data_IF_686036534235
#
_entry.id   IF_686036534235
#
_cell.length_a   1.000
_cell.length_b   1.000
_cell.length_c   1.000
_cell.angle_alpha   90.00
_cell.angle_beta   90.00
_cell.angle_gamma   90.00
#
_symmetry.space_group_name_H-M   'P 1'
#
loop_
_entity.id
_entity.type
_entity.pdbx_description
1 polymer ?
#
# COMPACT_ATOMS: atom_id res chain seq x y z
N UNK A 1 3.45 30.58 9.19
CA UNK A 1 3.85 29.54 10.27
C UNK A 1 2.48 28.70 11.44
N UNK A 2 2.34 27.25 11.23
CA UNK A 2 1.45 27.07 12.38
C UNK A 2 2.74 26.47 13.00
N UNK A 3 2.55 26.35 14.49
CA UNK A 3 3.29 25.72 15.66
C UNK A 3 3.06 24.61 16.68
N UNK A 4 3.52 23.39 16.74
CA UNK A 4 3.16 22.45 17.84
C UNK A 4 4.36 22.40 18.55
N UNK A 5 4.61 22.69 19.89
CA UNK A 5 5.71 23.26 20.65
C UNK A 5 5.66 21.82 20.88
N UNK A 6 7.44 21.41 20.89
CA UNK A 6 8.04 20.18 21.70
C UNK A 6 7.33 20.45 23.39
N UNK A 7 7.32 19.29 23.87
CA UNK A 7 6.84 19.18 25.32
C UNK A 7 5.80 18.99 25.54
N UNK A 8 5.09 19.59 24.79
CA UNK A 8 3.10 19.61 24.60
C UNK A 8 2.67 18.31 24.27
N UNK A 9 1.55 18.31 24.33
CA UNK A 9 0.61 17.57 23.74
C UNK A 9 -0.89 17.89 23.67
N UNK A 10 -1.55 18.38 22.39
CA UNK A 10 -2.76 18.60 22.10
C UNK A 10 -3.66 17.63 21.46
N UNK A 11 -5.16 17.55 22.54
CA UNK A 11 -6.33 17.26 22.14
C UNK A 11 -6.97 17.81 20.67
N UNK A 12 -6.69 17.42 19.66
CA UNK A 12 -7.39 17.90 18.37
C UNK A 12 -8.47 16.63 17.91
N UNK A 13 -9.41 17.77 17.61
CA UNK A 13 -10.47 16.69 16.39
C UNK A 13 -10.25 16.97 15.26
N UNK A 14 -11.46 16.09 14.73
CA UNK A 14 -11.61 16.65 13.51
C UNK A 14 -11.04 18.04 12.65
N UNK A 15 -10.20 18.26 11.32
CA UNK A 15 -10.08 19.47 11.44
C UNK A 15 -9.55 19.43 9.70
N UNK A 16 -9.92 20.31 8.95
CA UNK A 16 -9.60 20.82 7.66
C UNK A 16 -9.11 21.93 7.42
N UNK A 17 -7.65 22.39 6.81
CA UNK A 17 -7.29 22.99 6.57
C UNK A 17 -7.22 23.50 5.18
N UNK A 18 -8.31 24.78 4.39
CA UNK A 18 -8.73 24.87 3.43
C UNK A 18 -8.31 26.33 2.77
N UNK A 19 -8.35 26.40 1.97
CA UNK A 19 -7.76 27.34 0.77
C UNK A 19 -7.38 27.51 -0.45
N UNK A 20 -7.93 27.71 -1.71
CA UNK A 20 -7.11 28.01 -2.87
C UNK A 20 -6.05 29.32 -2.70
N UNK A 21 -6.95 30.07 -1.97
CA UNK A 21 -6.20 31.33 -1.52
C UNK A 21 -5.22 31.89 -0.34
N UNK A 22 -5.35 30.63 0.16
CA UNK A 22 -4.03 30.45 1.50
C UNK A 22 -3.13 31.17 0.94
N UNK A 23 -1.68 31.44 1.68
CA UNK A 23 -0.72 31.98 1.36
C UNK A 23 0.27 30.99 1.04
N UNK A 24 0.86 31.11 -0.29
CA UNK A 24 2.12 29.83 -0.71
C UNK A 24 2.92 29.83 0.46
N UNK A 25 3.09 28.58 0.32
CA UNK A 25 4.61 28.06 0.75
C UNK A 25 4.62 28.37 2.42
N UNK A 26 3.41 27.41 2.99
CA UNK A 26 3.19 27.76 4.41
C UNK A 26 3.92 26.28 5.29
N UNK A 27 4.49 26.66 6.34
CA UNK A 27 4.97 25.61 7.11
C UNK A 27 4.38 25.47 8.08
N UNK A 28 3.86 23.88 9.04
CA UNK A 28 3.15 23.29 9.93
C UNK A 28 4.47 22.55 10.82
N UNK A 29 4.55 22.94 11.60
CA UNK A 29 6.14 22.97 12.25
C UNK A 29 5.38 22.67 13.26
N UNK A 30 6.11 21.08 13.70
CA UNK A 30 5.48 19.56 14.35
C UNK A 30 6.19 19.24 15.01
N UNK A 31 6.52 19.81 17.11
CA UNK A 31 7.59 18.86 17.76
C UNK A 31 7.25 18.94 18.77
N UNK A 32 5.91 19.11 18.82
CA UNK A 32 5.08 18.03 20.27
C UNK A 32 4.42 17.41 19.38
N UNK A 33 3.32 16.26 20.30
CA UNK A 33 1.59 15.98 19.81
C UNK A 33 1.24 16.18 20.05
N UNK A 34 0.40 16.04 18.81
CA UNK A 34 -1.22 15.96 18.30
C UNK A 34 -1.69 14.22 18.93
N UNK A 35 -2.90 14.54 19.57
CA UNK A 35 -3.25 13.15 19.71
C UNK A 35 -5.24 13.21 19.75
N UNK A 36 -5.59 11.85 18.81
CA UNK A 36 -7.11 11.78 18.31
C UNK A 36 -7.69 11.66 20.01
N UNK A 37 -8.86 11.92 19.02
CA UNK A 37 -10.12 11.49 20.84
C UNK A 37 -10.67 10.46 20.25
N UNK A 38 -10.57 10.01 21.37
CA UNK A 38 -11.10 8.42 22.30
C UNK A 38 -13.01 8.29 22.09
N UNK A 39 -13.59 9.17 22.22
CA UNK A 39 -14.80 9.40 22.27
C UNK A 39 -15.78 9.68 20.93
N UNK A 40 -16.48 8.69 20.59
CA UNK A 40 -17.28 8.82 19.48
C UNK A 40 -17.94 10.54 19.18
N UNK A 41 -18.44 10.59 20.11
CA UNK A 41 -18.89 12.09 20.01
C UNK A 41 -18.64 13.13 19.58
N UNK A 42 -16.85 12.92 19.10
CA UNK A 42 -16.23 13.98 18.60
C UNK A 42 -15.96 13.18 17.28
N UNK A 43 -16.35 12.73 16.37
CA UNK A 43 -16.84 12.11 15.49
C UNK A 43 -18.11 11.97 14.51
N UNK A 44 -18.64 13.29 14.83
CA UNK A 44 -20.24 13.29 14.05
C UNK A 44 -20.06 13.09 12.55
N UNK A 45 -20.78 12.24 12.19
CA UNK A 45 -21.05 12.29 10.37
C UNK A 45 -20.13 11.17 9.78
N UNK A 46 -19.39 10.88 10.30
CA UNK A 46 -18.41 9.42 10.08
C UNK A 46 -17.66 10.07 9.07
N UNK A 47 -16.58 11.00 9.44
CA UNK A 47 -15.35 11.46 8.43
C UNK A 47 -14.26 10.64 7.95
N UNK A 48 -14.30 10.70 7.00
CA UNK A 48 -13.15 10.20 6.23
C UNK A 48 -11.58 10.32 6.52
N UNK A 49 -11.28 11.78 7.35
CA UNK A 49 -10.09 12.32 7.30
C UNK A 49 -10.47 12.90 8.70
N UNK A 50 -8.75 12.99 9.62
CA UNK A 50 -8.91 13.46 10.64
C UNK A 50 -8.16 14.85 10.60
N UNK A 51 -6.57 15.14 9.80
CA UNK A 51 -6.11 16.38 9.95
C UNK A 51 -6.54 16.06 8.46
N UNK A 52 -6.58 17.39 8.02
CA UNK A 52 -6.96 17.61 6.44
C UNK A 52 -6.08 19.06 6.19
N UNK A 53 -5.24 18.98 4.65
CA UNK A 53 -5.00 20.05 4.27
C UNK A 53 -5.51 20.16 3.13
N UNK A 54 -6.20 20.96 2.30
CA UNK A 54 -6.91 20.84 0.97
C UNK A 54 -6.69 22.29 0.35
N UNK A 55 -6.35 21.87 -1.06
CA UNK A 55 -6.07 22.84 -2.10
C UNK A 55 -5.35 24.27 -1.32
N UNK A 56 -4.05 23.73 -1.52
CA UNK A 56 -3.06 24.30 -1.37
C UNK A 56 -1.72 24.51 -1.89
N UNK A 57 -0.72 25.23 -2.01
CA UNK A 57 0.43 25.81 -2.48
C UNK A 57 1.07 25.69 -2.22
N UNK A 58 2.36 24.87 -1.94
CA UNK A 58 3.42 25.06 -1.42
C UNK A 58 3.06 24.64 0.84
N UNK A 59 2.65 23.54 0.87
CA UNK A 59 2.84 23.33 2.18
C UNK A 59 3.79 22.26 2.79
N UNK A 60 4.73 22.47 3.76
CA UNK A 60 5.51 21.70 4.43
C UNK A 60 5.22 21.45 6.00
N UNK A 61 4.82 20.23 6.11
CA UNK A 61 4.66 19.54 7.29
C UNK A 61 6.16 19.09 8.07
N UNK A 62 6.76 19.43 8.67
CA UNK A 62 7.86 19.04 9.35
C UNK A 62 8.24 19.25 10.70
N UNK A 63 8.99 18.77 11.14
CA UNK A 63 9.64 19.03 12.61
C UNK A 63 9.94 17.35 13.03
N UNK A 64 9.98 17.26 14.36
CA UNK A 64 10.47 15.79 15.19
C UNK A 64 9.06 15.37 16.01
N UNK A 65 7.88 16.11 15.82
CA UNK A 65 6.91 15.59 16.94
C UNK A 65 6.13 14.57 16.20
N UNK A 66 4.76 13.89 16.99
CA UNK A 66 4.36 12.76 16.81
C UNK A 66 2.79 13.31 16.84
N UNK A 67 2.15 12.16 15.21
CA UNK A 67 0.21 11.98 15.18
C UNK A 67 0.06 11.30 15.82
N UNK A 68 -0.37 10.86 17.03
CA UNK A 68 -0.83 9.77 17.61
C UNK A 68 -2.37 9.73 16.91
N UNK A 69 -3.18 8.42 16.23
CA UNK A 69 -4.70 8.61 16.27
C UNK A 69 -5.12 7.65 17.13
N UNK A 70 -4.46 6.98 18.38
CA UNK A 70 -5.25 6.47 18.76
C UNK A 70 -5.92 5.55 18.48
N UNK A 71 -5.87 5.04 17.17
CA UNK A 71 -6.65 4.00 16.84
C UNK A 71 -7.29 2.29 17.44
N UNK A 72 -6.88 1.94 18.03
CA UNK A 72 -7.29 0.71 18.87
C UNK A 72 -8.72 0.77 18.99
N UNK A 73 -8.95 1.73 19.64
CA UNK A 73 -10.45 1.57 19.84
C UNK A 73 -11.24 1.39 18.45
N UNK A 74 -11.22 1.53 17.22
CA UNK A 74 -11.53 1.60 16.13
C UNK A 74 -11.32 0.47 15.43
N UNK A 75 -10.37 -0.51 15.93
CA UNK A 75 -9.75 -1.86 15.46
C UNK A 75 -10.49 -2.60 16.28
N UNK A 76 -11.38 -2.61 16.79
CA UNK A 76 -12.00 -3.56 18.19
C UNK A 76 -13.16 -3.91 17.58
N UNK A 77 -14.02 -3.12 16.46
CA UNK A 77 -15.44 -3.48 15.92
C UNK A 77 -15.50 -3.41 14.81
N UNK A 78 -13.85 -4.50 14.13
CA UNK A 78 -13.91 -4.69 12.76
C UNK A 78 -14.34 -6.50 13.14
N UNK A 79 -15.62 -6.48 13.05
CA UNK A 79 -15.82 -8.14 13.35
C UNK A 79 -14.47 -8.72 11.86
N UNK A 80 -13.92 -9.22 11.76
CA UNK A 80 -12.79 -9.67 10.89
C UNK A 80 -13.22 -9.55 9.53
N UNK A 81 -12.76 -8.62 9.03
CA UNK A 81 -13.22 -8.71 8.00
C UNK A 81 -11.76 -9.43 7.39
N UNK A 82 -12.57 -10.84 6.97
CA UNK A 82 -11.49 -11.84 7.03
C UNK A 82 -10.69 -11.24 6.08
N UNK A 83 -9.33 -12.21 5.95
CA UNK A 83 -8.72 -12.11 5.07
C UNK A 83 -9.43 -12.45 4.30
N UNK A 84 -10.52 -11.74 3.29
CA UNK A 84 -11.24 -12.06 2.27
C UNK A 84 -10.46 -12.06 1.11
N UNK A 85 -9.28 -11.51 1.47
CA UNK A 85 -8.25 -11.42 -0.26
C UNK A 85 -7.97 -12.73 0.19
N UNK A 86 -8.38 -13.77 -1.50
CA UNK A 86 -7.98 -15.44 -1.44
C UNK A 86 -6.80 -15.70 -0.90
N UNK A 87 -5.80 -14.53 -0.48
CA UNK A 87 -4.44 -14.77 -0.31
C UNK A 87 -4.21 -15.71 1.14
N UNK A 88 -5.36 -15.66 1.68
CA UNK A 88 -5.10 -16.61 3.26
C UNK A 88 -5.18 -18.03 2.72
N UNK A 89 -6.21 -17.89 1.94
CA UNK A 89 -5.74 -19.88 0.99
C UNK A 89 -4.34 -20.35 0.37
N UNK A 90 -3.26 -19.41 0.43
CA UNK A 90 -2.18 -19.52 0.33
C UNK A 90 -1.56 -19.82 1.30
N UNK A 91 -1.71 -19.57 2.19
CA UNK A 91 -1.03 -19.48 3.20
C UNK A 91 -1.25 -20.42 4.57
N UNK A 92 -0.58 -21.60 4.06
CA UNK A 92 -0.85 -22.85 5.04
C UNK A 92 -0.24 -23.03 5.85
N UNK A 93 -0.12 -23.31 7.13
CA UNK A 93 0.81 -23.82 8.25
C UNK A 93 0.73 -25.08 8.29
N UNK A 94 2.49 -25.33 7.95
CA UNK A 94 2.88 -26.98 8.41
C UNK A 94 1.90 -27.87 9.09
N UNK A 95 1.66 -27.36 10.41
CA UNK A 95 1.16 -28.40 11.38
C UNK A 95 -0.61 -28.12 11.34
N UNK A 96 -1.47 -27.40 10.55
CA UNK A 96 -2.50 -27.46 11.18
C UNK A 96 -3.18 -25.99 12.60
N UNK A 97 -1.90 -25.80 13.31
CA UNK A 97 -2.25 -25.11 14.25
C UNK A 97 -2.79 -23.88 13.65
N UNK A 98 -4.14 -23.76 13.63
CA UNK A 98 -4.23 -21.96 13.89
C UNK A 98 -3.85 -21.64 15.44
N UNK A 99 -3.40 -20.65 15.28
CA UNK A 99 -2.67 -19.67 16.44
C UNK A 99 -4.40 -19.39 16.80
N UNK A 100 -4.06 -19.57 18.06
CA UNK A 100 -5.13 -19.56 19.31
C UNK A 100 -5.44 -17.48 18.81
N UNK A 101 -6.26 -16.96 18.73
CA UNK A 101 -6.59 -15.74 18.39
C UNK A 101 -6.51 -15.25 20.37
N UNK A 102 -5.45 -14.32 20.29
CA UNK A 102 -4.95 -13.14 21.27
C UNK A 102 -6.52 -12.69 22.07
N UNK A 103 -6.61 -12.98 23.13
CA UNK A 103 -8.38 -12.70 23.74
C UNK A 103 -8.21 -11.53 23.34
N UNK A 104 -9.35 -10.89 23.32
CA UNK A 104 -10.27 -9.40 23.00
C UNK A 104 -9.78 -8.49 24.22
N UNK A 105 -9.03 -7.45 23.88
CA UNK A 105 -8.89 -6.59 24.55
C UNK A 105 -10.21 -6.32 25.65
N UNK A 106 -9.89 -6.37 27.06
CA UNK A 106 -10.89 -5.83 27.91
C UNK A 106 -11.45 -4.41 27.76
N UNK A 107 -13.31 -4.58 27.22
CA UNK A 107 -13.84 -3.40 27.18
C UNK A 107 -14.13 -2.32 28.39
N UNK A 108 -13.27 -1.52 27.81
CA UNK A 108 -13.54 -0.26 28.41
C UNK A 108 -14.97 0.30 28.00
N UNK A 109 -15.85 0.11 29.17
CA UNK A 109 -17.47 0.29 28.72
C UNK A 109 -18.12 1.41 29.01
N UNK A 110 -16.77 2.45 29.50
CA UNK A 110 -17.07 3.92 29.20
C UNK A 110 -16.80 4.78 28.27
N UNK A 111 -16.50 4.43 26.98
CA UNK A 111 -15.94 5.09 25.58
C UNK A 111 -17.27 3.79 25.05
N UNK A 112 -18.36 4.87 24.24
CA UNK A 112 -19.35 5.07 23.01
C UNK A 112 -18.85 4.00 22.12
N UNK A 113 -19.36 3.00 21.60
CA UNK A 113 -18.43 2.35 20.39
C UNK A 113 -18.25 3.61 19.02
N UNK A 114 -17.04 3.14 18.42
CA UNK A 114 -16.79 4.37 17.18
C UNK A 114 -17.71 4.32 15.58
N UNK A 115 -17.64 5.04 15.34
CA UNK A 115 -18.23 5.06 13.96
C UNK A 115 -17.50 3.87 13.11
N UNK A 116 -18.64 3.69 12.45
CA UNK A 116 -17.67 2.35 11.10
C UNK A 116 -16.76 2.85 10.07
N UNK A 117 -16.78 4.39 9.97
CA UNK A 117 -16.19 4.64 8.77
C UNK A 117 -14.71 5.65 10.00
N UNK A 118 -13.47 4.44 9.68
CA UNK A 118 -12.33 4.91 10.19
C UNK A 118 -11.97 6.13 9.39
N UNK A 119 -11.54 6.97 9.96
CA UNK A 119 -10.68 8.30 9.62
C UNK A 119 -9.36 7.75 9.30
N UNK A 120 -8.83 8.88 8.00
CA UNK A 120 -7.48 8.64 7.44
C UNK A 120 -6.52 9.48 8.26
N UNK A 121 -5.69 9.19 9.06
CA UNK A 121 -5.07 9.96 9.84
C UNK A 121 -4.75 11.48 9.53
N UNK A 122 -3.82 11.52 8.15
CA UNK A 122 -3.35 12.97 7.78
C UNK A 122 -3.46 12.61 6.76
N UNK A 123 -4.42 13.63 6.06
CA UNK A 123 -4.76 13.59 4.44
C UNK A 123 -4.66 15.26 3.62
N UNK A 124 -3.54 15.28 2.54
CA UNK A 124 -3.48 16.02 1.06
C UNK A 124 -4.75 15.50 -0.13
N UNK A 125 -5.60 17.12 0.07
CA UNK A 125 -6.51 16.87 -1.46
C UNK A 125 -6.19 18.51 -1.91
N UNK A 126 -6.30 17.91 -3.35
CA UNK A 126 -6.05 18.98 -4.52
C UNK A 126 -4.82 19.80 -4.02
N UNK A 127 -3.96 19.25 -3.21
CA UNK A 127 -2.62 20.58 -3.44
C UNK A 127 -1.41 20.41 -4.08
N UNK A 128 -0.76 21.35 -4.16
CA UNK A 128 0.80 21.50 -5.18
C UNK A 128 1.98 21.43 -4.13
N UNK A 129 2.71 21.01 -4.62
CA UNK A 129 4.11 21.10 -4.13
C UNK A 129 3.86 20.75 -2.50
N UNK A 130 3.76 19.49 -2.03
CA UNK A 130 3.64 19.33 -0.64
C UNK A 130 5.10 18.71 -0.28
N UNK A 131 5.09 18.53 1.08
CA UNK A 131 6.55 18.46 1.82
C UNK A 131 5.98 18.00 3.05
N UNK A 132 6.57 16.61 3.41
CA UNK A 132 6.30 15.96 4.69
C UNK A 132 7.78 15.36 5.18
N UNK A 133 7.89 15.91 6.45
CA UNK A 133 9.14 15.45 6.53
C UNK A 133 9.57 15.28 8.06
N UNK A 134 10.10 14.55 8.92
CA UNK A 134 10.74 14.48 9.92
C UNK A 134 10.09 13.98 11.15
N UNK A 135 8.78 13.81 10.67
CA UNK A 135 7.32 13.68 11.75
C UNK A 135 7.15 11.93 11.86
N UNK A 136 6.21 11.53 12.78
CA UNK A 136 6.09 10.35 13.32
C UNK A 136 4.18 10.08 13.26
N UNK A 137 4.08 9.55 12.49
CA UNK A 137 1.86 9.34 12.56
C UNK A 137 2.23 7.40 13.18
N UNK A 138 1.52 7.79 13.82
CA UNK A 138 1.74 6.05 14.31
C UNK A 138 -0.26 5.85 15.62
N UNK A 139 -0.43 4.46 15.27
CA UNK A 139 -2.12 4.34 15.84
C UNK A 139 -2.89 5.19 14.67
N UNK A 140 -2.88 4.99 13.49
CA UNK A 140 -3.75 5.48 12.73
C UNK A 140 -5.09 5.00 12.86
N UNK A 141 -6.27 5.14 13.27
CA UNK A 141 -7.16 4.31 12.69
C UNK A 141 -7.68 3.69 11.23
N UNK A 142 -6.95 4.28 10.50
CA UNK A 142 -7.05 3.93 9.22
C UNK A 142 -5.66 4.22 8.53
N UNK A 143 -5.61 4.88 7.35
CA UNK A 143 -4.44 4.75 6.59
C UNK A 143 -3.31 5.93 6.99
N UNK A 144 -2.23 6.35 7.45
CA UNK A 144 -1.52 7.03 8.55
C UNK A 144 -1.28 8.70 7.72
N UNK A 145 -0.84 8.51 6.74
CA UNK A 145 -0.76 9.27 4.83
C UNK A 145 -1.53 9.42 4.01
N UNK A 146 -2.33 10.29 3.42
CA UNK A 146 -2.59 9.81 2.37
C UNK A 146 -2.95 10.91 1.42
N UNK A 147 -2.37 11.16 -0.11
CA UNK A 147 -2.52 11.94 -0.87
C UNK A 147 -3.53 11.65 -1.82
N UNK A 148 -4.26 12.46 -2.56
CA UNK A 148 -5.52 12.33 -3.35
C UNK A 148 -5.70 14.12 -4.21
N UNK A 149 -5.32 13.81 -5.52
CA UNK A 149 -5.01 14.69 -6.45
C UNK A 149 -4.13 15.30 -6.10
N UNK A 150 -2.84 15.13 -5.73
CA UNK A 150 -1.63 15.97 -5.21
C UNK A 150 -0.69 16.32 -6.39
N UNK A 151 0.19 17.69 -6.77
CA UNK A 151 1.04 17.28 -8.16
C UNK A 151 2.23 17.52 -7.40
N UNK A 152 3.53 16.95 -7.38
CA UNK A 152 4.67 17.36 -7.06
C UNK A 152 4.99 17.49 -5.04
N UNK A 153 4.83 16.02 -4.97
CA UNK A 153 4.67 15.55 -3.72
C UNK A 153 5.86 15.09 -2.88
N UNK A 154 6.78 15.15 -1.79
CA UNK A 154 7.85 14.99 -1.50
C UNK A 154 7.59 14.42 0.23
N UNK A 155 8.08 13.34 -0.17
CA UNK A 155 7.84 12.62 1.62
C UNK A 155 9.49 11.93 2.17
N UNK A 156 9.89 12.72 2.73
CA UNK A 156 11.13 12.04 3.48
C UNK A 156 11.20 11.95 4.65
N UNK A 157 12.45 11.17 5.75
CA UNK A 157 12.86 10.95 6.98
C UNK A 157 11.89 10.89 8.00
N UNK A 158 10.27 10.24 7.33
CA UNK A 158 9.21 10.17 8.29
C UNK A 158 9.26 8.74 8.81
N UNK A 159 8.46 8.73 10.05
CA UNK A 159 8.40 6.87 10.65
C UNK A 159 6.46 7.12 10.45
N UNK A 160 6.34 5.65 10.17
CA UNK A 160 4.96 5.40 10.05
C UNK A 160 5.07 4.20 11.46
N UNK A 161 3.96 3.59 12.48
CA UNK A 161 3.89 3.25 13.42
C UNK A 161 3.10 2.42 14.30
N UNK A 162 2.33 1.48 13.40
CA UNK A 162 1.32 0.62 13.94
C UNK A 162 1.36 -1.07 14.46
N UNK A 163 0.78 -1.34 15.09
CA UNK A 163 0.46 -2.83 14.95
C UNK A 163 0.69 -3.53 13.71
N UNK A 164 1.23 -4.61 13.45
CA UNK A 164 0.81 -5.42 12.63
C UNK A 164 0.33 -6.49 12.17
N UNK A 165 -1.16 -6.22 12.97
CA UNK A 165 -2.40 -7.05 12.69
C UNK A 165 -3.35 -5.28 13.07
N UNK A 166 -2.93 -4.33 12.97
CA UNK A 166 -4.34 -3.14 12.55
C UNK A 166 -4.45 -2.83 11.41
N UNK A 167 -5.87 -3.33 11.67
CA UNK A 167 -6.59 -3.44 9.69
C UNK A 167 -6.72 -2.20 9.50
N UNK A 168 -6.34 -2.06 7.45
CA UNK A 168 -6.34 -1.64 6.86
C UNK A 168 -5.56 0.19 7.42
N UNK A 169 -4.14 -0.14 7.92
CA UNK A 169 -3.53 1.24 8.61
C UNK A 169 -2.53 1.64 7.42
N UNK A 170 -2.58 1.14 6.35
CA UNK A 170 -1.68 1.73 4.81
C UNK A 170 -0.57 2.74 5.73
N UNK A 171 0.22 2.87 5.46
CA UNK A 171 1.60 3.98 5.80
C UNK A 171 1.65 5.23 4.92
N UNK A 172 1.24 5.09 3.70
CA UNK A 172 2.05 6.03 2.97
C UNK A 172 0.65 5.46 1.44
N UNK A 173 -0.36 6.44 1.17
CA UNK A 173 -1.72 6.02 0.23
C UNK A 173 -1.84 7.06 -0.60
N UNK A 174 -1.43 6.75 -1.68
CA UNK A 174 -1.49 7.80 -3.11
C UNK A 174 -2.75 7.28 -4.31
N UNK A 175 -2.99 8.67 -4.46
CA UNK A 175 -4.17 8.35 -5.48
C UNK A 175 -4.36 9.61 -6.56
N UNK A 176 -4.63 9.61 -7.55
CA UNK A 176 -4.92 10.41 -8.43
C UNK A 176 -3.54 11.37 -8.01
N UNK A 177 -2.12 11.01 -8.13
CA UNK A 177 -1.40 11.91 -7.79
C UNK A 177 -0.10 11.67 -8.81
N UNK A 178 0.81 13.18 -9.04
CA UNK A 178 1.72 13.08 -9.98
C UNK A 178 3.11 13.91 -9.29
N UNK A 179 4.24 12.88 -10.08
CA UNK A 179 5.29 13.48 -9.42
C UNK A 179 5.51 13.36 -8.33
N UNK A 180 5.45 12.44 -7.74
CA UNK A 180 5.68 11.52 -6.15
C UNK A 180 6.87 11.48 -5.93
N UNK A 181 7.82 11.68 -4.87
CA UNK A 181 8.95 11.63 -4.37
C UNK A 181 8.97 10.67 -3.03
N UNK A 182 9.03 9.67 -2.54
CA UNK A 182 9.06 9.01 -1.56
C UNK A 182 10.32 8.41 -0.93
N UNK A 183 11.03 8.88 0.33
CA UNK A 183 12.38 8.46 0.35
C UNK A 183 12.92 8.40 2.05
N UNK A 184 13.92 7.56 2.24
CA UNK A 184 14.30 7.76 3.77
C UNK A 184 13.57 7.67 4.51
N UNK A 185 12.64 6.76 4.28
CA UNK A 185 11.62 6.98 5.31
C UNK A 185 11.17 5.08 6.32
N UNK A 186 10.69 4.75 7.55
CA UNK A 186 10.70 3.41 8.29
C UNK A 186 8.93 3.71 7.96
N UNK A 187 8.61 2.67 7.91
CA UNK A 187 6.93 2.26 7.68
C UNK A 187 6.68 0.58 8.15
N UNK A 188 5.97 0.93 9.17
CA UNK A 188 5.66 -0.69 10.19
C UNK A 188 4.16 -0.09 10.51
N UNK A 189 3.30 -0.50 10.10
CA UNK A 189 2.16 -0.59 9.35
C UNK A 189 1.23 -2.06 9.53
N UNK A 190 -0.12 -1.89 9.55
CA UNK A 190 -0.77 -3.41 9.75
C UNK A 190 -1.38 -3.88 8.12
N UNK A 191 -1.04 -2.79 7.05
CA UNK A 191 -1.53 -3.17 5.62
C UNK A 191 -0.20 -2.63 4.89
N UNK A 192 -0.60 -2.15 3.90
CA UNK A 192 0.32 -1.86 2.61
C UNK A 192 1.32 -1.03 3.25
N UNK A 193 2.64 -0.95 3.35
CA UNK A 193 3.41 0.33 3.63
C UNK A 193 3.34 1.41 2.18
N UNK A 194 2.82 1.34 1.28
CA UNK A 194 2.74 2.55 0.79
C UNK A 194 2.05 1.48 -0.54
N UNK A 195 1.12 2.29 -0.74
CA UNK A 195 -0.14 1.83 -1.92
C UNK A 195 -0.45 2.59 -3.46
N UNK A 196 -0.43 2.71 -3.88
CA UNK A 196 -0.40 3.53 -5.30
C UNK A 196 -1.90 2.57 -6.16
N UNK A 197 -2.88 3.90 -5.86
CA UNK A 197 -3.72 3.69 -6.52
C UNK A 197 -3.90 4.36 -7.77
N UNK A 198 -5.17 4.26 -8.80
CA UNK A 198 -5.46 4.86 -9.97
C UNK A 198 -5.06 6.69 -9.78
N UNK A 199 -4.92 6.96 -11.28
CA UNK A 199 -4.94 8.15 -11.71
C UNK A 199 -2.94 8.51 -10.77
N UNK A 200 -2.28 7.62 -10.64
CA UNK A 200 -0.73 7.99 -9.99
C UNK A 200 -0.25 8.01 -11.35
N UNK A 201 1.09 8.70 -11.44
CA UNK A 201 2.49 9.20 -12.42
C UNK A 201 3.24 9.42 -12.14
N UNK A 202 4.85 8.75 -12.16
CA UNK A 202 5.83 9.30 -12.39
C UNK A 202 6.06 9.38 -10.60
N UNK A 203 5.60 8.03 -10.30
CA UNK A 203 6.39 7.97 -8.33
C UNK A 203 7.81 7.35 -8.38
N UNK A 204 8.19 8.17 -7.68
CA UNK A 204 9.76 7.87 -7.29
C UNK A 204 9.74 7.27 -5.84
N UNK A 205 9.68 6.12 -5.01
CA UNK A 205 10.16 5.36 -4.25
C UNK A 205 11.65 5.29 -3.89
N UNK A 206 12.75 5.22 -2.79
CA UNK A 206 13.71 4.70 -2.39
C UNK A 206 14.45 4.94 -1.01
N UNK A 207 15.39 4.20 -1.14
CA UNK A 207 15.56 3.92 0.46
C UNK A 207 14.77 3.87 1.40
N UNK A 208 13.77 2.92 1.51
CA UNK A 208 12.50 2.49 2.39
C UNK A 208 12.57 1.49 3.53
N UNK A 209 12.44 2.07 4.21
CA UNK A 209 12.12 0.75 5.32
C UNK A 209 10.28 -0.01 5.81
N UNK A 210 10.43 -0.70 4.81
CA UNK A 210 8.75 -1.68 5.00
C UNK A 210 8.71 -2.82 6.20
N UNK A 211 8.16 -2.68 7.08
CA UNK A 211 7.91 -4.22 8.01
C UNK A 211 7.55 -3.39 9.31
N UNK A 212 6.17 -4.78 10.16
CA UNK A 212 5.62 -5.22 9.15
C UNK A 212 4.67 -4.81 8.41
N UNK A 213 3.82 -5.33 7.91
CA UNK A 213 2.70 -4.97 7.07
C UNK A 213 2.81 -6.00 5.87
N UNK A 214 1.60 -5.48 4.57
CA UNK A 214 1.55 -6.12 3.44
C UNK A 214 2.49 -6.09 1.98
N UNK A 215 3.68 -4.88 2.25
CA UNK A 215 4.45 -4.57 1.63
C UNK A 215 4.48 -3.34 0.57
N UNK A 216 4.78 -3.62 -0.55
CA UNK A 216 4.66 -2.00 -1.43
C UNK A 216 3.66 -2.41 -2.68
N UNK A 217 2.01 -1.92 -3.08
CA UNK A 217 1.01 -2.39 -3.76
C UNK A 217 1.15 -0.89 -5.20
N UNK A 218 0.72 -1.81 -5.90
CA UNK A 218 0.08 -0.95 -6.65
C UNK A 218 -1.60 -1.63 -6.69
N UNK A 219 -2.49 -0.54 -6.82
CA UNK A 219 -3.81 -1.06 -6.48
C UNK A 219 -4.16 -1.51 -5.26
N UNK A 220 -5.78 -2.12 -4.92
CA UNK A 220 -6.44 -2.58 -6.12
C UNK A 220 -7.16 -1.12 -7.07
N UNK A 221 -6.83 -1.88 -8.05
CA UNK A 221 -7.16 -1.02 -9.56
C UNK A 221 -8.30 -1.94 -10.32
N UNK A 222 -9.29 -0.77 -11.03
CA UNK A 222 -10.57 -1.00 -12.02
C UNK A 222 -11.57 -2.08 -10.80
N UNK A 223 -11.61 -1.91 -9.58
CA UNK A 223 -12.98 -2.22 -8.90
C UNK A 223 -14.30 -1.68 -9.47
N UNK A 224 -15.02 -2.81 -9.22
CA UNK A 224 -17.20 -1.60 -9.78
C UNK A 224 -16.34 -2.13 -11.03
N UNK A 225 -15.67 -2.56 -11.96
CA UNK A 225 -15.85 -2.24 -13.51
C UNK A 225 -14.99 -0.82 -14.09
N UNK A 226 -14.43 0.36 -12.74
CA UNK A 226 -13.84 1.06 -13.44
C UNK A 226 -12.76 1.08 -13.79
N UNK A 227 -12.26 2.30 -14.93
CA UNK A 227 -11.22 2.50 -15.44
C UNK A 227 -10.14 2.70 -14.36
N UNK A 228 -8.81 2.21 -14.49
CA UNK A 228 -7.39 2.49 -13.53
C UNK A 228 -6.13 2.99 -14.50
N UNK A 229 -5.46 4.05 -13.94
CA UNK A 229 -4.30 4.68 -14.90
C UNK A 229 -3.18 4.59 -13.56
N UNK A 230 -2.39 3.58 -14.02
CA UNK A 230 -1.25 4.05 -13.56
C UNK A 230 0.18 4.15 -14.33
N UNK A 231 1.34 4.69 -14.42
CA UNK A 231 2.20 4.58 -15.06
C UNK A 231 3.31 5.23 -14.85
N UNK A 232 4.73 5.02 -14.80
CA UNK A 232 5.87 5.16 -14.36
C UNK A 232 6.34 5.39 -13.42
N UNK A 233 6.08 4.15 -12.47
CA UNK A 233 6.18 4.03 -11.22
C UNK A 233 7.84 3.49 -10.94
N UNK A 234 8.52 3.86 -10.10
CA UNK A 234 9.77 3.18 -9.98
C UNK A 234 10.08 2.93 -8.10
N UNK A 235 10.21 1.85 -8.01
CA UNK A 235 10.59 1.65 -6.52
C UNK A 235 11.57 0.79 -6.39
N UNK A 236 12.90 1.72 -5.29
CA UNK A 236 13.83 0.81 -5.44
C UNK A 236 15.18 1.14 -4.02
N UNK A 237 15.88 0.22 -3.79
CA UNK A 237 16.82 0.25 -2.30
C UNK A 237 15.67 0.07 -1.30
N UNK A 238 14.97 -1.27 -1.45
CA UNK A 238 13.91 -1.45 -0.62
C UNK A 238 14.50 -2.14 0.71
N UNK A 239 14.41 -2.24 1.90
CA UNK A 239 14.25 -3.21 2.62
C UNK A 239 13.12 -3.74 3.16
N UNK A 240 12.58 -5.09 3.38
CA UNK A 240 11.09 -5.47 3.67
C UNK A 240 11.72 -6.63 4.42
N UNK A 241 10.73 -6.67 5.53
CA UNK A 241 10.99 -7.62 6.31
C UNK A 241 9.48 -8.00 6.98
N UNK A 242 9.26 -9.07 7.63
CA UNK A 242 7.86 -9.72 8.08
C UNK A 242 6.67 -8.79 7.49
N UNK A 243 6.77 -8.67 6.19
CA UNK A 243 5.82 -8.35 5.28
C UNK A 243 4.74 -9.83 4.66
N UNK A 244 3.41 -9.51 4.61
CA UNK A 244 2.82 -10.70 3.95
C UNK A 244 3.44 -10.57 2.26
N UNK A 245 3.19 -9.88 1.87
CA UNK A 245 3.73 -9.13 0.64
C UNK A 245 4.77 -8.75 0.76
N UNK A 246 5.85 -9.11 -0.68
CA UNK A 246 6.79 -8.20 -1.24
C UNK A 246 6.41 -6.68 -2.00
N UNK A 247 6.83 -6.61 -3.48
CA UNK A 247 6.47 -6.02 -4.04
C UNK A 247 5.29 -6.40 -4.67
N UNK A 248 4.02 -5.85 -4.90
CA UNK A 248 2.86 -6.41 -5.15
C UNK A 248 1.79 -5.10 -6.50
N UNK A 249 0.98 -6.02 -7.72
CA UNK A 249 -0.12 -5.38 -8.27
C UNK A 249 -0.85 -5.86 -8.03
N UNK A 250 -2.06 -5.41 -7.61
CA UNK A 250 -3.64 -5.74 -7.31
C UNK A 250 -4.36 -5.66 -8.63
N UNK A 251 -5.38 -6.42 -9.77
CA UNK A 251 -6.45 -5.83 -10.14
C UNK A 251 -7.48 -6.77 -10.25
N UNK A 252 -9.09 -5.84 -10.23
CA UNK A 252 -10.10 -6.46 -10.36
C UNK A 252 -10.17 -6.83 -11.86
N UNK A 253 -10.65 -7.79 -11.16
CA UNK A 253 -11.81 -8.63 -12.66
C UNK A 253 -12.85 -7.70 -12.92
N UNK A 254 -13.49 -7.55 -14.08
CA UNK A 254 -14.19 -6.51 -14.58
C UNK A 254 -13.45 -4.80 -14.77
N UNK A 255 -12.62 -4.59 -14.73
CA UNK A 255 -11.90 -3.52 -14.93
C UNK A 255 -11.32 -2.97 -16.07
N UNK A 256 -10.91 -1.80 -16.49
CA UNK A 256 -10.24 -1.82 -17.71
C UNK A 256 -8.82 -0.72 -17.69
N UNK A 257 -8.02 -0.02 -18.36
CA UNK A 257 -7.13 1.06 -18.70
C UNK A 257 -5.91 0.27 -18.31
N UNK A 258 -4.74 0.68 -17.61
CA UNK A 258 -3.59 0.48 -18.00
C UNK A 258 -2.70 0.35 -16.55
N UNK A 259 -1.97 -0.72 -16.10
CA UNK A 259 -0.92 -0.05 -15.55
C UNK A 259 0.41 -0.52 -16.64
N UNK A 260 1.60 0.57 -17.04
CA UNK A 260 3.19 0.71 -17.48
C UNK A 260 4.20 1.47 -16.98
N UNK A 261 5.20 0.24 -17.36
CA UNK A 261 6.33 1.50 -17.45
C UNK A 261 6.53 1.17 -15.83
N UNK A 262 6.61 0.18 -14.93
CA UNK A 262 6.65 -0.26 -13.50
C UNK A 262 8.18 -1.20 -13.12
N UNK A 263 9.11 -0.20 -12.54
CA UNK A 263 10.33 -0.78 -11.84
C UNK A 263 10.21 -1.36 -10.48
N UNK A 264 10.38 -2.56 -10.21
CA UNK A 264 11.08 -2.48 -8.66
C UNK A 264 12.51 -3.04 -9.04
N UNK A 265 13.32 -2.53 -8.10
CA UNK A 265 14.99 -2.72 -8.51
C UNK A 265 15.55 -2.80 -6.81
N UNK A 266 16.42 -3.81 -7.00
CA UNK A 266 17.50 -3.39 -5.46
C UNK A 266 16.64 -3.62 -4.23
N UNK A 267 15.65 -5.07 -4.03
CA UNK A 267 14.47 -4.88 -2.90
C UNK A 267 15.23 -6.40 -2.40
N UNK A 268 15.53 -5.55 -0.49
CA UNK A 268 16.04 -6.86 0.25
C UNK A 268 14.73 -7.55 0.90
N UNK A 269 14.40 -8.49 0.63
CA UNK A 269 13.54 -9.35 1.48
C UNK A 269 13.96 -9.89 2.64
N UNK A 270 13.22 -10.30 4.02
CA UNK A 270 13.70 -11.17 4.96
C UNK A 270 12.09 -11.25 5.82
N UNK A 271 11.98 -12.67 5.44
CA UNK A 271 10.90 -13.62 5.68
C UNK A 271 9.27 -12.99 5.19
N UNK A 272 9.31 -12.45 4.34
CA UNK A 272 8.41 -11.96 3.54
C UNK A 272 7.50 -13.42 2.78
N UNK A 273 6.42 -13.10 2.99
CA UNK A 273 5.81 -14.01 2.27
C UNK A 273 5.50 -14.29 0.68
N UNK A 274 4.85 -13.41 0.37
CA UNK A 274 4.84 -13.64 -1.20
C UNK A 274 5.94 -12.51 -1.84
N UNK A 275 7.27 -12.58 -1.96
CA UNK A 275 8.10 -11.48 -2.41
C UNK A 275 7.81 -10.57 -3.47
N UNK A 276 6.79 -10.87 -4.29
CA UNK A 276 6.61 -11.06 -5.73
C UNK A 276 5.45 -11.20 -6.35
N UNK A 277 4.61 -10.11 -6.56
CA UNK A 277 2.99 -11.05 -6.76
C UNK A 277 2.51 -9.79 -7.86
N UNK A 278 1.48 -10.56 -8.73
CA UNK A 278 1.02 -10.18 -9.48
C UNK A 278 -0.30 -10.87 -9.44
N UNK A 279 -1.38 -10.35 -9.29
CA UNK A 279 -2.59 -10.81 -9.35
C UNK A 279 -4.09 -9.76 -9.95
N UNK A 280 -4.34 -10.10 -10.78
CA UNK A 280 -5.35 -9.57 -12.03
C UNK A 280 -7.03 -10.25 -11.26
N UNK A 281 -6.83 -11.64 -10.14
CA UNK A 281 -8.39 -12.01 -9.51
C UNK A 281 -8.75 -11.40 -8.38
N UNK A 282 -7.86 -10.38 -7.50
CA UNK A 282 -8.04 -9.77 -6.78
C UNK A 282 -9.42 -9.62 -6.64
N UNK A 283 -10.06 -9.87 -5.23
CA UNK A 283 -11.41 -10.20 -4.88
C UNK A 283 -11.48 -9.79 -2.85
N UNK A 284 -12.16 -9.24 -2.51
CA UNK A 284 -12.15 -8.70 -0.77
C UNK A 284 -13.05 -9.25 -0.43
N UNK A 285 -13.99 -10.49 -1.17
CA UNK A 285 -15.25 -11.13 -0.89
C UNK A 285 -14.61 -12.93 -0.60
N UNK A 286 -15.45 -13.53 0.00
CA UNK A 286 -15.11 -14.95 0.17
C UNK A 286 -15.97 -15.55 -1.82
N UNK A 287 -16.04 -15.39 -2.22
CA UNK A 287 -16.35 -15.30 -3.65
C UNK A 287 -16.49 -14.18 -4.85
N UNK A 288 -15.97 -13.71 -5.85
CA UNK A 288 -16.25 -12.84 -6.80
C UNK A 288 -16.72 -13.29 -7.90
N UNK A 289 -17.87 -12.64 -8.65
CA UNK A 289 -18.05 -13.34 -10.35
C UNK A 289 -16.95 -12.86 -10.68
N UNK A 290 -16.54 -14.46 -12.09
CA UNK A 290 -15.40 -13.72 -12.46
C UNK A 290 -16.08 -13.31 -14.16
N UNK A 291 -15.38 -12.34 -14.08
CA UNK A 291 -15.33 -11.47 -15.48
C UNK A 291 -14.07 -11.58 -15.85
N UNK A 292 -14.05 -11.18 -17.13
CA UNK A 292 -13.00 -11.51 -18.37
C UNK A 292 -12.50 -10.02 -18.62
N UNK A 293 -12.99 -9.00 -18.52
CA UNK A 293 -12.21 -7.96 -18.87
C UNK A 293 -11.11 -7.51 -17.75
N UNK A 294 -10.25 -6.86 -17.83
CA UNK A 294 -8.77 -6.49 -16.69
C UNK A 294 -8.11 -5.36 -17.18
N UNK A 295 -7.47 -4.68 -16.11
CA UNK A 295 -6.48 -3.72 -16.30
C UNK A 295 -5.52 -4.04 -16.97
N UNK A 296 -4.72 -3.40 -17.98
CA UNK A 296 -3.80 -4.41 -19.21
C UNK A 296 -2.76 -4.08 -18.18
N UNK A 297 -1.84 -4.69 -18.43
CA UNK A 297 -0.48 -4.55 -17.34
C UNK A 297 0.35 -5.57 -18.19
N UNK A 298 1.76 -4.19 -18.35
CA UNK A 298 2.84 -4.09 -19.46
C UNK A 298 3.82 -3.33 -18.41
N UNK A 299 5.06 -3.76 -19.77
CA UNK A 299 6.86 -3.51 -18.90
C UNK A 299 6.58 -3.20 -17.85
N UNK A 300 6.79 -4.15 -16.98
CA UNK A 300 6.98 -4.82 -15.79
C UNK A 300 8.28 -5.13 -15.21
N UNK A 301 9.43 -4.83 -14.85
CA UNK A 301 10.67 -5.13 -14.42
C UNK A 301 10.78 -5.40 -12.77
N UNK A 302 11.24 -6.62 -12.43
CA UNK A 302 11.28 -6.93 -11.55
C UNK A 302 12.78 -7.14 -11.36
N UNK A 303 14.03 -6.64 -10.49
CA UNK A 303 15.41 -6.62 -10.79
C UNK A 303 15.94 -6.61 -9.39
N UNK A 304 16.98 -7.27 -9.19
CA UNK A 304 17.73 -7.48 -7.75
C UNK A 304 17.06 -7.67 -7.05
N UNK A 305 15.73 -8.33 -7.06
CA UNK A 305 15.23 -8.57 -5.79
C UNK A 305 15.74 -10.19 -4.96
N UNK A 306 16.50 -9.97 -3.84
CA UNK A 306 17.24 -11.11 -2.91
C UNK A 306 16.73 -10.99 -1.58
N UNK A 307 16.73 -12.34 -0.87
CA UNK A 307 16.56 -12.47 0.52
C UNK A 307 15.62 -13.68 0.86
N UNK A 308 15.06 -14.06 1.89
CA UNK A 308 14.05 -14.92 2.28
C UNK A 308 12.56 -14.87 1.95
N UNK A 309 12.00 -15.88 1.85
CA UNK A 309 10.57 -16.01 1.31
C UNK A 309 10.23 -17.34 2.60
N UNK A 310 8.76 -17.22 2.78
CA UNK A 310 8.18 -18.23 3.84
C UNK A 310 7.00 -18.67 3.15
N UNK A 311 6.57 -18.56 2.16
CA UNK A 311 5.33 -19.53 0.73
C UNK A 311 5.39 -19.43 -0.10
N UNK A 312 5.69 -18.53 -1.01
CA UNK A 312 5.46 -18.05 -2.52
C UNK A 312 6.67 -17.46 -2.67
N UNK A 313 7.97 -17.82 -3.73
CA UNK A 313 8.91 -16.54 -4.16
C UNK A 313 7.91 -15.73 -5.42
N UNK A 314 7.49 -16.07 -6.07
CA UNK A 314 6.65 -15.50 -7.41
C UNK A 314 5.27 -16.27 -7.35
N UNK A 315 4.50 -15.02 -7.48
CA UNK A 315 3.10 -15.37 -7.87
C UNK A 315 2.44 -14.07 -8.89
N UNK A 316 2.44 -14.73 -10.32
CA UNK A 316 2.22 -14.11 -11.32
C UNK A 316 0.34 -14.58 -11.94
N UNK A 317 -0.75 -14.45 -11.84
CA UNK A 317 -1.80 -14.58 -11.73
C UNK A 317 -2.65 -13.68 -12.89
N UNK A 318 -2.05 -13.42 -13.73
CA UNK A 318 -2.57 -13.12 -15.16
C UNK A 318 -3.93 -13.26 -15.76
N UNK A 319 -4.67 -12.70 -16.07
CA UNK A 319 -5.80 -13.04 -17.31
C UNK A 319 -5.84 -13.62 -18.40
N UNK A 320 -6.45 -14.89 -18.75
CA UNK A 320 -6.83 -14.91 -19.58
C UNK A 320 -6.60 -14.39 -20.84
N UNK A 321 -7.70 -13.69 -21.17
CA UNK A 321 -8.56 -12.30 -21.99
C UNK A 321 -7.47 -11.07 -22.22
N UNK A 322 -6.79 -11.25 -21.43
CA UNK A 322 -5.89 -10.04 -21.27
C UNK A 322 -4.17 -10.28 -20.39
N UNK A 323 -3.71 -10.93 -21.33
CA UNK A 323 -2.35 -11.57 -20.51
C UNK A 323 -1.20 -10.34 -19.87
N UNK A 324 -0.41 -10.16 -18.65
CA UNK A 324 0.33 -9.47 -18.64
C UNK A 324 1.76 -9.89 -19.53
N UNK A 325 2.11 -8.74 -20.28
CA UNK A 325 2.87 -8.47 -21.01
C UNK A 325 4.49 -7.39 -20.83
N UNK A 326 5.49 -8.27 -21.71
CA UNK A 326 6.78 -7.60 -20.96
C UNK A 326 7.19 -6.99 -19.62
N UNK A 327 7.30 -8.68 -18.45
CA UNK A 327 7.61 -8.81 -17.73
C UNK A 327 8.99 -9.20 -17.98
N UNK A 328 9.79 -8.36 -17.11
CA UNK A 328 11.23 -8.68 -17.08
C UNK A 328 11.53 -9.56 -15.45
N UNK A 329 12.27 -10.06 -15.25
CA UNK A 329 12.85 -11.09 -14.24
C UNK A 329 14.45 -10.73 -14.36
N UNK A 330 14.95 -10.30 -13.54
CA UNK A 330 16.50 -10.18 -13.17
C UNK A 330 17.19 -10.11 -11.71
N UNK A 331 18.11 -11.08 -12.07
CA UNK A 331 19.26 -11.38 -10.87
C UNK A 331 18.39 -11.48 -10.18
N UNK A 332 16.98 -12.86 -9.69
CA UNK A 332 15.90 -12.61 -8.56
C UNK A 332 17.11 -13.97 -7.61
N UNK A 333 16.88 -13.95 -6.57
CA UNK A 333 17.47 -14.30 -5.71
C UNK A 333 16.87 -14.60 -3.95
N UNK A 334 15.64 -15.58 -4.45
CA UNK A 334 14.91 -15.56 -3.53
C UNK A 334 15.09 -17.36 -2.47
N UNK A 335 15.50 -17.50 -0.85
CA UNK A 335 15.71 -18.39 -0.48
C UNK A 335 14.22 -19.02 0.58
N UNK A 336 14.17 -20.11 0.18
CA UNK A 336 12.72 -20.31 1.34
C UNK A 336 13.75 -20.31 2.72
N UNK A 337 12.66 -19.58 3.43
CA UNK A 337 12.91 -20.17 4.97
C UNK A 337 11.74 -21.04 5.50
N UNK A 338 12.48 -22.61 5.72
CA UNK A 338 11.42 -24.12 5.82
C UNK A 338 10.75 -23.67 7.64
N UNK A 339 10.75 -22.19 8.17
CA UNK A 339 9.78 -22.47 9.15
C UNK A 339 8.46 -21.95 9.29
N UNK A 340 7.66 -22.87 10.07
CA UNK A 340 6.19 -22.82 10.43
C UNK A 340 4.85 -22.81 8.87
N UNK A 341 5.61 -22.47 7.77
CA UNK A 341 5.11 -22.54 6.39
C UNK A 341 5.39 -23.96 5.62
N UNK A 342 3.67 -23.87 4.55
CA UNK A 342 4.25 -24.86 3.46
C UNK A 342 4.55 -23.40 1.97
N UNK A 343 5.56 -23.95 1.60
CA UNK A 343 6.17 -23.49 0.54
C UNK A 343 5.71 -23.70 -0.72
N UNK A 344 5.33 -23.16 -1.49
CA UNK A 344 4.59 -23.63 -2.77
C UNK A 344 5.97 -23.03 -4.03
N UNK A 345 5.82 -23.64 -4.88
CA UNK A 345 6.71 -23.52 -6.20
C UNK A 345 6.16 -22.54 -6.77
N UNK A 346 7.39 -21.51 -7.65
CA UNK A 346 6.67 -20.19 -8.43
C UNK A 346 5.69 -20.48 -9.15
N UNK A 347 4.74 -19.92 -9.68
CA UNK A 347 3.47 -19.66 -10.10
C UNK A 347 3.25 -18.26 -11.37
N UNK A 348 3.44 -18.97 -11.97
CA UNK A 348 3.19 -18.08 -13.31
C UNK A 348 1.99 -18.19 -13.92
N UNK A 349 0.44 -17.90 -14.32
CA UNK A 349 -0.47 -18.01 -15.32
C UNK A 349 -0.51 -16.73 -16.07
N UNK A 350 -0.59 -16.80 -17.86
CA UNK A 350 -0.79 -15.97 -18.66
C UNK A 350 0.37 -14.40 -18.81
N UNK A 351 1.04 -14.84 -17.87
CA UNK A 351 2.41 -14.10 -18.31
C UNK A 351 3.27 -14.36 -19.04
N UNK A 352 3.82 -13.05 -19.83
CA UNK A 352 4.75 -12.78 -20.84
C UNK A 352 5.85 -11.82 -20.88
N UNK A 353 7.02 -12.80 -21.23
CA UNK A 353 8.49 -11.52 -20.75
C UNK A 353 9.49 -12.25 -21.32
N UNK A 354 10.39 -11.70 -20.56
CA UNK A 354 11.76 -12.68 -20.04
C UNK A 354 12.52 -12.75 -19.17
N UNK A 355 13.01 -13.77 -18.92
CA UNK A 355 14.42 -13.82 -17.84
C UNK A 355 15.72 -13.51 -18.18
N UNK A 356 15.97 -12.29 -18.19
CA UNK A 356 17.55 -11.67 -18.46
C UNK A 356 18.69 -12.37 -17.96
N UNK A 357 18.55 -13.33 -16.44
CA UNK A 357 19.53 -13.83 -15.89
C UNK A 357 19.08 -14.96 -15.36
N UNK A 358 19.32 -16.18 -15.02
CA UNK A 358 19.46 -17.02 -13.97
C UNK A 358 18.30 -16.81 -12.65
N UNK A 359 17.13 -17.58 -12.20
CA UNK A 359 16.87 -16.73 -11.01
C UNK A 359 16.85 -17.88 -10.01
N UNK A 360 16.86 -17.75 -8.45
CA UNK A 360 16.99 -18.60 -7.71
C UNK A 360 15.63 -18.46 -6.39
N UNK A 361 14.92 -19.50 -6.64
CA UNK A 361 14.44 -20.11 -7.16
C UNK A 361 14.07 -20.45 -8.46
N UNK A 362 14.45 -21.53 -9.96
CA UNK A 362 14.04 -21.31 -10.96
C UNK A 362 12.85 -20.99 -11.34
N UNK A 363 12.49 -19.80 -12.06
CA UNK A 363 11.01 -19.71 -12.57
C UNK A 363 10.58 -19.69 -13.43
N UNK A 364 10.79 -21.47 -14.05
CA UNK A 364 10.23 -21.79 -15.14
C UNK A 364 9.10 -21.67 -15.78
N UNK A 365 8.25 -21.01 -15.22
CA UNK A 365 6.39 -20.88 -15.43
C UNK A 365 6.27 -19.56 -16.62
N UNK A 366 7.32 -18.73 -16.19
CA UNK A 366 7.02 -17.65 -17.47
C UNK A 366 7.36 -17.97 -18.91
N UNK A 367 6.08 -17.57 -19.37
CA UNK A 367 6.24 -17.36 -21.02
C UNK A 367 6.93 -16.82 -21.64
N UNK A 368 8.14 -17.38 -22.47
CA UNK A 368 8.57 -15.77 -22.73
C UNK A 368 8.27 -15.39 -24.22
N UNK A 369 8.91 -14.22 -24.24
CA UNK A 369 8.03 -13.39 -25.34
C UNK A 369 6.96 -12.70 -25.44
N UNK A 370 5.53 -12.77 -26.29
CA UNK A 370 4.51 -12.19 -26.17
C UNK A 370 3.48 -13.63 -26.58
N UNK A 371 2.21 -13.45 -26.25
CA UNK A 371 1.13 -14.12 -26.48
C UNK A 371 1.02 -14.16 -28.06
N UNK A 372 0.31 -15.79 -28.20
CA UNK A 372 0.33 -16.03 -29.11
C UNK A 372 -0.85 -14.95 -30.66
N UNK A 373 -1.71 -14.59 -29.49
CA UNK A 373 -3.14 -13.67 -29.75
C UNK A 373 -2.81 -12.42 -29.48
N UNK A 374 -2.58 -11.87 -30.32
CA UNK A 374 -2.38 -10.09 -29.27
C UNK A 374 -4.19 -9.53 -29.78
N UNK A 375 -4.53 -9.56 -29.12
CA UNK A 375 -5.80 -8.95 -28.65
C UNK A 375 -5.43 -7.28 -29.00
N UNK A 376 -6.08 -7.00 -29.91
CA UNK A 376 -5.75 -4.96 -30.78
C UNK A 376 -6.16 -4.52 -29.35
N UNK A 377 -5.58 -3.87 -28.77
CA UNK A 377 -5.56 -2.85 -27.47
C UNK A 377 -6.73 -1.98 -28.08
N UNK A 378 -7.99 -1.82 -26.91
CA UNK A 378 -9.14 -1.23 -27.32
C UNK A 378 -9.42 0.21 -26.60
N UNK A 379 -9.59 1.18 -26.85
CA UNK A 379 -9.93 2.64 -26.29
C UNK A 379 -10.18 2.44 -24.82
N UNK A 380 -10.45 1.60 -24.53
CA UNK A 380 -10.92 1.43 -23.18
C UNK A 380 -9.67 0.47 -22.44
N UNK A 381 -8.35 0.10 -23.00
CA UNK A 381 -7.48 -0.04 -22.45
C UNK A 381 -6.45 0.68 -22.54
N UNK A 382 -6.27 1.78 -23.00
CA UNK A 382 -5.37 2.85 -22.88
C UNK A 382 -5.72 3.67 -21.96
N UNK A 383 -4.71 4.22 -21.45
CA UNK A 383 -4.40 5.63 -20.72
C UNK A 383 -3.46 6.85 -21.66
#
# INVERSE_FOLDING_TARGET
MVNVPAGFTFLVGPISFSGPYCQANIVFQLDGTIIAPTDSKSWVGGLLQWLEFTKLNGITVQGKGIIDGRGSGWWQDSPFEDPIDDEIKLIIPLNNTLEDKPPLPVRNELSGKMPSIKPTALRFYGSFNVTVTGITIQNSPQFHLKFDNCVGVVVHDMSVSSPGDSPNTDGIHLQNSKDVLIHSSNLACGDDCISIQTGCSNVYVHNVNCGPGHGISIGSLGKDNTKACVSNITVRDIMMHNTMNGVRIKTWQGGSGSVQGVMFSNIQVSEVQLPIVIDQFYCDKRSCTNQTSAVALSGITYERIRGTYTVKPVHFACSDSLPCTGVTLSAIQLKPLQEHYHLYDPFCWQTFGELTTPTVPPIGCLQIGKPPKNRVQSDHDVC
#
